data_IF_967358087310
#
_entry.id   IF_967358087310
#
_cell.length_a   1.000
_cell.length_b   1.000
_cell.length_c   1.000
_cell.angle_alpha   90.00
_cell.angle_beta   90.00
_cell.angle_gamma   90.00
#
_symmetry.space_group_name_H-M   'P 1'
#
loop_
_entity.id
_entity.type
_entity.pdbx_description
1 polymer ?
#
# COMPACT_ATOMS: atom_id res chain seq x y z
N UNK A 1 -57.00 6.82 33.71
CA UNK A 1 -56.82 7.33 35.19
C UNK A 1 -55.46 7.47 35.12
N UNK A 2 -55.00 9.20 35.05
CA UNK A 2 -54.56 10.03 36.28
C UNK A 2 -52.95 9.16 36.21
N UNK A 3 -51.48 10.33 35.91
CA UNK A 3 -51.14 11.13 37.15
C UNK A 3 -50.55 11.08 37.31
N UNK A 4 -49.07 11.69 37.14
CA UNK A 4 -48.36 12.70 37.52
C UNK A 4 -47.31 12.40 39.21
N UNK A 5 -46.21 12.74 38.96
CA UNK A 5 -45.31 14.35 39.51
C UNK A 5 -43.94 13.53 39.11
N UNK A 6 -43.06 14.06 38.16
CA UNK A 6 -42.44 15.63 38.11
C UNK A 6 -41.60 16.27 38.95
N UNK A 7 -40.17 16.93 38.85
CA UNK A 7 -39.43 17.80 39.54
C UNK A 7 -38.22 17.90 38.82
N UNK A 8 -38.04 18.58 37.14
CA UNK A 8 -37.11 19.95 36.98
C UNK A 8 -35.73 19.73 37.09
N UNK A 9 -35.28 20.64 36.44
CA UNK A 9 -35.17 22.23 35.72
C UNK A 9 -34.03 22.55 34.79
N UNK A 10 -34.08 23.04 33.82
CA UNK A 10 -34.17 23.88 33.12
C UNK A 10 -32.79 24.76 32.73
N UNK A 11 -32.07 25.12 31.69
CA UNK A 11 -32.50 26.54 30.76
C UNK A 11 -31.21 26.49 29.86
N UNK A 12 -31.16 26.91 28.18
CA UNK A 12 -32.58 27.34 27.62
C UNK A 12 -31.83 27.54 25.88
N UNK A 13 -32.87 27.90 25.31
CA UNK A 13 -32.48 27.90 23.62
C UNK A 13 -33.67 29.15 23.20
N UNK A 14 -32.95 30.72 22.44
CA UNK A 14 -33.81 31.25 22.04
C UNK A 14 -33.73 31.66 20.65
N UNK A 15 -34.81 31.99 20.45
CA UNK A 15 -35.11 31.75 18.72
C UNK A 15 -36.19 33.22 18.08
N UNK A 16 -35.47 33.66 17.52
CA UNK A 16 -36.70 34.48 16.24
C UNK A 16 -36.99 34.30 14.90
N UNK A 17 -38.37 34.54 14.42
CA UNK A 17 -39.00 34.84 13.00
C UNK A 17 -39.50 35.72 13.19
N UNK A 18 -39.66 35.97 11.47
CA UNK A 18 -40.59 37.18 11.49
C UNK A 18 -40.08 37.73 9.61
N UNK A 19 -40.99 37.81 8.63
CA UNK A 19 -42.05 38.13 8.29
C UNK A 19 -42.24 37.65 6.75
N UNK A 20 -42.93 37.73 5.96
CA UNK A 20 -44.10 37.63 4.89
C UNK A 20 -43.59 38.76 3.64
N UNK A 21 -44.64 37.99 2.58
CA UNK A 21 -43.78 38.27 1.07
C UNK A 21 -44.83 39.32 0.42
N UNK A 22 -44.56 40.42 -0.55
CA UNK A 22 -45.22 40.70 -1.47
C UNK A 22 -46.18 41.82 -1.45
N UNK A 23 -46.00 43.28 -2.77
CA UNK A 23 -46.95 43.41 -3.45
C UNK A 23 -46.71 44.41 -4.55
N UNK A 24 -47.59 44.23 -5.23
CA UNK A 24 -47.73 44.93 -6.80
C UNK A 24 -46.66 46.20 -7.59
N UNK A 25 -46.16 46.43 -8.50
CA UNK A 25 -46.12 46.92 -9.40
C UNK A 25 -47.15 48.47 -9.83
N UNK A 26 -46.37 49.62 -10.51
CA UNK A 26 -46.91 49.62 -12.11
C UNK A 26 -46.26 50.24 -13.00
N UNK A 27 -46.20 50.02 -14.20
CA UNK A 27 -45.91 50.21 -15.22
C UNK A 27 -45.57 51.93 -15.48
N UNK A 28 -44.38 52.29 -16.32
CA UNK A 28 -44.42 53.92 -16.63
C UNK A 28 -43.03 53.90 -17.69
N UNK A 29 -43.71 54.09 -18.78
CA UNK A 29 -42.83 54.89 -20.19
C UNK A 29 -41.26 54.51 -21.00
N UNK A 30 -40.95 55.62 -21.93
CA UNK A 30 -40.39 55.00 -23.14
C UNK A 30 -39.22 56.09 -23.02
N UNK A 31 -38.26 55.61 -23.58
CA UNK A 31 -37.71 56.66 -24.90
C UNK A 31 -36.51 55.97 -25.22
N UNK A 32 -36.01 56.43 -26.86
CA UNK A 32 -34.90 56.17 -28.22
C UNK A 32 -33.51 56.16 -27.82
N UNK A 33 -32.83 55.12 -27.68
CA UNK A 33 -31.46 55.92 -29.20
C UNK A 33 -30.69 56.41 -28.34
N UNK A 34 -29.34 55.96 -28.56
CA UNK A 34 -28.22 56.91 -28.22
C UNK A 34 -27.17 56.13 -28.12
N UNK A 35 -26.14 55.87 -29.48
CA UNK A 35 -24.83 55.63 -29.73
C UNK A 35 -24.00 56.92 -29.07
N UNK A 36 -23.33 56.50 -28.32
CA UNK A 36 -21.90 57.42 -28.34
C UNK A 36 -20.44 56.48 -27.66
N UNK A 37 -19.28 56.35 -28.40
CA UNK A 37 -18.06 56.36 -27.71
C UNK A 37 -17.42 56.84 -26.83
N UNK A 38 -16.56 56.49 -25.99
CA UNK A 38 -15.54 57.42 -25.56
C UNK A 38 -14.91 56.79 -24.21
N UNK A 39 -14.05 57.27 -23.72
CA UNK A 39 -12.59 56.38 -23.82
C UNK A 39 -11.87 55.75 -22.77
N UNK A 40 -10.80 55.00 -22.28
CA UNK A 40 -9.92 54.44 -21.66
C UNK A 40 -9.27 55.98 -21.00
N UNK A 41 -9.14 55.85 -19.49
CA UNK A 41 -8.56 57.14 -18.54
C UNK A 41 -7.37 56.07 -17.55
N UNK A 42 -6.26 56.04 -17.85
CA UNK A 42 -5.42 55.65 -16.82
C UNK A 42 -5.03 56.44 -15.35
N UNK A 43 -5.07 55.79 -14.35
CA UNK A 43 -5.02 56.63 -13.46
C UNK A 43 -3.63 55.69 -12.60
N UNK A 44 -2.53 56.02 -12.70
CA UNK A 44 -1.86 55.19 -11.44
C UNK A 44 -1.32 56.07 -10.86
N UNK A 45 -1.09 56.43 -9.31
CA UNK A 45 -0.22 56.83 -8.35
C UNK A 45 -0.13 55.84 -7.02
N UNK A 46 0.79 55.02 -6.56
CA UNK A 46 1.59 55.43 -5.78
C UNK A 46 1.46 54.19 -4.95
N UNK A 47 2.53 53.25 -4.57
CA UNK A 47 3.21 52.98 -3.27
C UNK A 47 4.70 52.87 -3.53
N UNK A 48 5.35 52.69 -2.58
CA UNK A 48 6.99 53.01 -2.70
C UNK A 48 7.55 51.80 -2.25
N UNK A 49 8.59 51.23 -3.54
CA UNK A 49 9.52 50.31 -3.20
C UNK A 49 10.33 50.46 -1.64
N UNK A 50 10.26 49.35 -0.84
CA UNK A 50 11.41 48.81 -0.03
C UNK A 50 12.33 47.38 -0.29
N UNK A 51 13.49 48.10 -0.56
CA UNK A 51 14.32 46.69 -1.19
C UNK A 51 15.19 45.89 0.17
N UNK A 52 14.99 44.72 -0.05
CA UNK A 52 16.11 43.86 0.95
C UNK A 52 16.46 42.98 -0.21
N UNK A 53 18.35 42.57 0.27
CA UNK A 53 19.15 42.28 -0.74
C UNK A 53 18.79 40.76 -0.73
N UNK A 54 19.18 40.25 -1.87
CA UNK A 54 18.74 38.57 -2.25
C UNK A 54 20.59 37.66 -1.96
N UNK A 55 20.83 37.22 -1.35
CA UNK A 55 21.84 36.02 -0.55
C UNK A 55 21.54 34.67 -1.57
N UNK A 56 22.35 35.14 -2.18
CA UNK A 56 22.13 33.41 -3.32
C UNK A 56 21.94 32.18 -3.09
N UNK A 57 20.61 31.22 -3.44
CA UNK A 57 20.59 30.08 -3.90
C UNK A 57 20.49 29.44 -5.33
N UNK A 58 21.90 28.72 -5.60
CA UNK A 58 21.54 28.76 -6.82
C UNK A 58 21.08 27.54 -6.76
N UNK A 59 19.52 27.87 -8.34
CA UNK A 59 19.04 26.15 -8.69
C UNK A 59 19.17 26.08 -10.32
N UNK A 60 20.19 25.11 -10.80
CA UNK A 60 20.46 25.03 -11.74
C UNK A 60 19.21 24.01 -12.42
N UNK A 61 18.35 24.75 -13.92
CA UNK A 61 17.13 23.98 -14.56
C UNK A 61 17.56 22.90 -15.58
N UNK A 62 17.48 21.55 -15.75
CA UNK A 62 17.72 20.70 -16.58
C UNK A 62 17.42 21.05 -17.80
N UNK A 63 17.65 20.99 -19.24
CA UNK A 63 17.77 21.80 -20.49
C UNK A 63 16.87 20.50 -21.38
N UNK A 64 15.92 21.20 -21.73
CA UNK A 64 15.33 20.27 -22.78
C UNK A 64 16.17 20.03 -23.85
N UNK A 65 15.92 18.66 -24.62
CA UNK A 65 16.25 18.77 -26.13
C UNK A 65 15.03 17.86 -27.04
N UNK A 66 14.53 18.21 -28.23
CA UNK A 66 13.57 17.09 -28.73
C UNK A 66 13.90 16.51 -29.34
N UNK A 67 13.54 15.42 -30.00
CA UNK A 67 13.63 14.46 -30.99
C UNK A 67 14.69 14.23 -32.13
N UNK A 68 15.12 12.59 -32.39
CA UNK A 68 15.14 12.29 -33.87
C UNK A 68 14.31 10.96 -33.80
N UNK A 69 13.84 10.61 -34.87
CA UNK A 69 13.44 9.10 -34.64
C UNK A 69 14.37 8.05 -36.12
N UNK A 70 14.83 6.96 -35.39
CA UNK A 70 15.49 6.03 -36.06
C UNK A 70 15.17 4.54 -35.59
N UNK A 71 15.07 3.69 -36.43
CA UNK A 71 14.24 2.55 -36.81
C UNK A 71 14.94 0.95 -35.50
N UNK A 72 14.18 0.60 -35.23
CA UNK A 72 14.84 -1.07 -34.68
C UNK A 72 16.55 -1.39 -34.78
N UNK A 73 17.26 -1.45 -33.50
CA UNK A 73 17.61 -3.35 -33.62
C UNK A 73 16.97 -3.41 -32.12
N UNK A 74 16.43 -5.03 -31.71
CA UNK A 74 16.46 -5.77 -31.01
C UNK A 74 17.98 -6.10 -30.10
N UNK A 75 18.04 -5.82 -29.04
CA UNK A 75 18.82 -6.11 -27.90
C UNK A 75 18.11 -5.93 -27.49
N UNK A 76 17.64 -7.25 -25.84
CA UNK A 76 17.62 -6.69 -24.85
C UNK A 76 18.74 -6.37 -23.71
N UNK A 77 18.68 -5.64 -23.05
CA UNK A 77 19.76 -5.42 -21.51
C UNK A 77 19.33 -6.30 -20.56
N UNK A 78 19.75 -7.00 -19.97
CA UNK A 78 19.23 -8.17 -19.25
C UNK A 78 18.76 -6.82 -17.78
N UNK A 79 17.11 -6.82 -17.45
CA UNK A 79 17.24 -6.56 -16.11
C UNK A 79 17.10 -6.77 -14.70
N UNK A 80 18.51 -5.83 -14.40
CA UNK A 80 19.11 -5.95 -13.37
C UNK A 80 18.39 -4.89 -12.32
N UNK A 81 17.37 -4.45 -11.94
CA UNK A 81 16.04 -3.35 -11.21
C UNK A 81 15.39 -3.64 -10.69
N UNK A 82 14.75 -4.83 -10.86
CA UNK A 82 13.46 -5.34 -10.37
C UNK A 82 13.26 -6.06 -8.78
N UNK A 83 14.55 -5.47 -7.47
CA UNK A 83 14.18 -5.64 -6.83
C UNK A 83 12.99 -4.78 -5.62
N UNK A 84 12.40 -3.65 -6.43
CA UNK A 84 11.29 -3.06 -6.16
C UNK A 84 9.87 -3.83 -5.66
N UNK A 85 9.05 -4.02 -4.78
CA UNK A 85 7.98 -5.23 -4.66
C UNK A 85 6.66 -4.55 -5.81
N UNK A 86 5.84 -6.22 -5.54
CA UNK A 86 4.71 -5.98 -6.88
C UNK A 86 3.71 -4.81 -6.59
N UNK A 87 3.37 -3.99 -5.59
CA UNK A 87 2.88 -3.13 -5.26
C UNK A 87 2.88 -1.42 -5.89
N UNK A 88 4.10 -1.50 -5.68
CA UNK A 88 4.30 0.20 -6.56
C UNK A 88 4.13 0.09 -7.79
N UNK A 89 4.10 -1.25 -8.11
CA UNK A 89 4.36 -1.36 -9.90
C UNK A 89 2.98 -1.54 -10.59
N UNK A 90 1.84 -1.15 -9.72
CA UNK A 90 0.34 -1.44 -9.75
C UNK A 90 0.14 0.04 -10.69
N UNK A 91 -1.31 -0.67 -11.49
CA UNK A 91 -1.76 0.20 -12.61
C UNK A 91 -2.29 1.51 -11.84
N UNK A 92 -2.74 2.60 -12.05
CA UNK A 92 -3.61 3.79 -11.81
C UNK A 92 -4.76 3.69 -12.22
N UNK A 93 -5.96 2.96 -11.21
CA UNK A 93 -7.28 2.42 -12.12
C UNK A 93 -7.85 4.08 -11.97
N UNK A 94 -8.87 4.51 -12.82
CA UNK A 94 -9.61 5.47 -12.88
C UNK A 94 -11.34 5.19 -12.19
N UNK A 95 -11.71 5.94 -11.45
CA UNK A 95 -12.90 5.71 -11.28
C UNK A 95 -14.40 5.21 -12.05
N UNK A 96 -15.17 4.41 -11.50
CA UNK A 96 -16.22 3.97 -12.47
C UNK A 96 -16.79 4.54 -12.86
N UNK A 97 -17.15 5.86 -12.63
CA UNK A 97 -17.73 7.06 -13.26
C UNK A 97 -17.07 7.85 -14.26
N UNK A 98 -15.81 8.32 -14.04
CA UNK A 98 -14.87 8.89 -14.91
C UNK A 98 -14.80 7.64 -16.02
N UNK A 99 -14.54 6.78 -15.71
CA UNK A 99 -14.48 5.45 -16.99
C UNK A 99 -15.27 5.65 -18.14
N UNK A 100 -16.86 5.31 -17.49
CA UNK A 100 -18.36 5.84 -18.08
C UNK A 100 -18.22 6.87 -18.68
N UNK A 101 -18.19 8.27 -18.31
CA UNK A 101 -17.98 9.27 -19.28
C UNK A 101 -16.90 9.79 -19.90
N UNK A 102 -15.71 8.97 -19.91
CA UNK A 102 -14.42 8.98 -20.95
C UNK A 102 -15.54 8.24 -21.68
N UNK A 103 -15.61 7.08 -22.05
CA UNK A 103 -15.99 6.18 -22.80
C UNK A 103 -17.28 6.89 -23.63
N UNK A 104 -18.45 7.28 -22.88
CA UNK A 104 -19.26 7.79 -23.80
C UNK A 104 -18.96 8.98 -24.66
N UNK A 105 -18.06 9.76 -23.95
CA UNK A 105 -17.83 10.95 -24.86
C UNK A 105 -16.92 10.89 -25.92
N UNK A 106 -16.10 9.20 -26.27
CA UNK A 106 -15.42 9.45 -27.53
C UNK A 106 -16.36 8.78 -28.29
N UNK A 107 -16.99 7.81 -27.50
CA UNK A 107 -18.02 6.77 -28.73
C UNK A 107 -18.84 7.88 -29.58
N UNK A 108 -19.21 8.97 -28.87
CA UNK A 108 -20.18 10.29 -29.09
C UNK A 108 -19.50 10.96 -30.95
N UNK A 109 -18.05 10.76 -30.26
CA UNK A 109 -17.31 11.71 -31.44
C UNK A 109 -17.12 10.50 -32.80
N UNK A 110 -16.92 9.12 -32.75
CA UNK A 110 -16.90 8.31 -33.78
C UNK A 110 -17.60 8.75 -35.23
N UNK A 111 -17.28 9.26 -36.20
CA UNK A 111 -17.41 9.90 -37.40
C UNK A 111 -18.50 8.62 -37.97
N UNK A 112 -19.16 9.29 -39.03
CA UNK A 112 -19.89 7.95 -39.97
C UNK A 112 -18.98 7.76 -40.96
N UNK A 113 -19.44 6.66 -41.49
CA UNK A 113 -18.15 6.06 -42.43
C UNK A 113 -18.51 7.18 -43.87
N UNK A 114 -17.59 7.49 -44.54
CA UNK A 114 -17.35 8.32 -46.01
C UNK A 114 -18.08 6.95 -46.86
N UNK A 115 -18.17 7.54 -47.70
CA UNK A 115 -18.47 7.28 -49.44
C UNK A 115 -19.64 6.39 -49.14
N UNK A 116 -20.95 6.30 -48.97
CA UNK A 116 -22.51 5.68 -48.01
C UNK A 116 -23.50 6.61 -48.65
N UNK A 117 -23.50 6.42 -49.93
CA UNK A 117 -24.51 7.24 -50.43
C UNK A 117 -26.26 6.82 -50.40
N UNK A 118 -26.50 5.50 -49.45
CA UNK A 118 -27.95 4.79 -48.93
C UNK A 118 -27.83 5.32 -47.25
N UNK A 119 -28.33 6.01 -46.69
CA UNK A 119 -28.70 6.79 -45.54
C UNK A 119 -29.22 5.86 -44.59
N UNK A 120 -29.74 4.79 -44.30
CA UNK A 120 -29.91 3.62 -43.80
C UNK A 120 -28.88 3.08 -43.55
N UNK A 121 -28.50 2.58 -44.58
CA UNK A 121 -26.60 1.69 -44.19
C UNK A 121 -25.83 2.87 -43.91
N UNK A 122 -25.65 3.63 -44.12
CA UNK A 122 -24.91 4.78 -43.52
C UNK A 122 -25.18 5.13 -42.09
N UNK A 123 -26.36 5.01 -41.37
CA UNK A 123 -26.91 5.51 -39.91
C UNK A 123 -26.24 4.16 -39.44
N UNK A 124 -26.87 3.03 -39.51
CA UNK A 124 -26.73 1.38 -38.68
C UNK A 124 -25.26 1.32 -38.97
N UNK A 125 -24.24 1.64 -40.07
CA UNK A 125 -23.19 1.20 -39.71
C UNK A 125 -22.47 2.29 -38.80
N UNK A 126 -23.13 3.57 -38.73
CA UNK A 126 -22.15 4.69 -37.27
C UNK A 126 -22.82 3.82 -36.12
N UNK A 127 -24.08 3.84 -36.40
CA UNK A 127 -24.95 3.28 -34.92
C UNK A 127 -23.75 1.45 -34.06
N UNK A 128 -23.41 0.87 -35.13
CA UNK A 128 -22.71 -0.27 -34.64
C UNK A 128 -20.95 0.04 -34.26
N UNK A 129 -20.54 0.83 -35.32
CA UNK A 129 -19.24 1.49 -34.84
C UNK A 129 -19.32 2.15 -33.52
N UNK A 130 -20.66 2.75 -33.18
CA UNK A 130 -20.34 3.84 -32.24
C UNK A 130 -20.79 2.19 -30.60
N UNK A 131 -21.26 1.57 -31.26
CA UNK A 131 -21.73 0.74 -29.92
C UNK A 131 -20.08 -0.06 -29.59
N UNK A 132 -19.69 -0.59 -30.87
CA UNK A 132 -18.49 -0.97 -30.57
C UNK A 132 -17.59 -0.23 -29.85
N UNK A 133 -17.14 0.49 -30.41
CA UNK A 133 -16.69 1.95 -29.76
C UNK A 133 -16.35 1.63 -28.21
N UNK A 134 -17.84 1.75 -27.65
CA UNK A 134 -17.91 2.70 -26.61
C UNK A 134 -17.58 1.13 -25.69
N UNK A 135 -18.29 -0.21 -26.11
CA UNK A 135 -17.77 -1.60 -25.54
C UNK A 135 -16.25 -1.83 -26.18
N UNK A 136 -15.41 -1.36 -26.59
CA UNK A 136 -13.97 -1.26 -26.56
C UNK A 136 -13.44 -0.47 -25.14
N UNK A 137 -13.54 1.07 -25.04
CA UNK A 137 -13.27 2.23 -24.24
C UNK A 137 -13.39 1.82 -23.25
N UNK A 138 -15.02 0.98 -22.71
CA UNK A 138 -15.01 0.56 -21.47
C UNK A 138 -14.50 -1.01 -21.13
N UNK A 139 -14.13 -2.03 -22.04
CA UNK A 139 -13.12 -3.07 -21.85
C UNK A 139 -11.77 -3.09 -21.85
N UNK A 140 -11.59 -2.08 -22.43
CA UNK A 140 -9.84 -2.25 -22.64
C UNK A 140 -9.19 -1.94 -21.38
N UNK A 141 -9.73 -0.76 -20.79
CA UNK A 141 -9.34 -0.13 -19.45
C UNK A 141 -8.76 -1.38 -18.52
N UNK A 142 -10.58 -2.27 -18.11
CA UNK A 142 -10.75 -3.48 -17.40
C UNK A 142 -9.46 -4.46 -17.57
N UNK A 143 -9.44 -4.74 -18.85
CA UNK A 143 -8.68 -5.71 -19.28
C UNK A 143 -7.05 -5.13 -18.68
N UNK A 144 -6.80 -4.09 -18.85
CA UNK A 144 -5.42 -3.92 -18.75
C UNK A 144 -4.86 -3.49 -16.96
N UNK A 145 -6.32 -3.31 -16.70
CA UNK A 145 -5.96 -3.57 -14.97
C UNK A 145 -5.84 -5.04 -14.49
N UNK A 146 -6.65 -6.13 -15.02
CA UNK A 146 -6.46 -7.57 -14.88
C UNK A 146 -4.96 -8.03 -15.51
N UNK A 147 -4.77 -7.30 -16.63
CA UNK A 147 -3.30 -8.05 -16.81
C UNK A 147 -2.04 -7.38 -15.95
N UNK A 148 -1.88 -6.29 -15.51
CA UNK A 148 -1.26 -5.44 -14.52
C UNK A 148 -1.06 -5.70 -13.21
N UNK A 149 -2.42 -6.26 -12.35
CA UNK A 149 -2.63 -6.86 -11.28
C UNK A 149 -2.15 -8.27 -10.95
N UNK A 150 -0.84 -8.41 -10.09
CA UNK A 150 -0.06 -9.33 -9.79
C UNK A 150 -1.21 -10.23 -9.19
N UNK A 151 -1.19 -11.69 -9.62
CA UNK A 151 -2.16 -12.98 -8.86
C UNK A 151 -1.20 -13.34 -7.09
N UNK A 152 -1.86 -13.72 -6.59
CA UNK A 152 -2.00 -14.01 -5.25
C UNK A 152 -0.31 -14.93 -5.46
N UNK A 153 -0.48 -16.18 -6.38
CA UNK A 153 -0.27 -17.40 -6.42
C UNK A 153 1.74 -17.08 -7.06
N UNK A 154 1.98 -15.77 -7.66
CA UNK A 154 2.83 -15.28 -8.21
C UNK A 154 3.36 -14.06 -7.14
N UNK A 155 2.41 -13.30 -6.20
CA UNK A 155 3.54 -12.93 -5.36
C UNK A 155 4.31 -13.07 -4.36
N UNK A 156 5.68 -12.84 -4.64
CA UNK A 156 6.47 -13.24 -2.82
C UNK A 156 5.55 -13.54 -1.35
N UNK A 157 5.82 -14.66 -0.55
CA UNK A 157 5.08 -15.40 0.70
C UNK A 157 4.57 -13.99 1.41
N UNK A 158 5.82 -13.12 1.68
CA UNK A 158 5.32 -11.69 2.17
C UNK A 158 4.40 -10.97 2.15
N UNK A 159 4.34 -10.72 0.64
CA UNK A 159 3.53 -9.98 -0.13
C UNK A 159 1.98 -10.60 -0.15
N UNK A 160 1.65 -12.04 -0.26
CA UNK A 160 0.19 -12.79 0.15
C UNK A 160 0.28 -12.47 1.63
N UNK A 161 0.66 -12.51 2.47
CA UNK A 161 0.38 -12.35 3.82
C UNK A 161 -0.13 -11.06 4.14
N UNK A 162 0.51 -9.85 3.47
CA UNK A 162 0.73 -7.86 3.57
C UNK A 162 -1.10 -8.11 2.99
N UNK A 163 -1.31 -9.02 1.82
CA UNK A 163 -2.78 -8.50 1.00
C UNK A 163 -3.96 -8.87 1.85
N UNK A 164 -3.59 -10.29 2.58
CA UNK A 164 -3.94 -11.12 3.82
C UNK A 164 -4.72 -9.76 5.31
N UNK A 165 -3.79 -9.83 5.60
CA UNK A 165 -3.88 -8.68 6.66
C UNK A 165 -4.29 -7.47 6.47
N UNK A 166 -4.11 -7.19 5.38
CA UNK A 166 -5.13 -5.31 4.84
C UNK A 166 -6.23 -5.93 4.39
N UNK A 167 -6.47 -6.66 3.78
CA UNK A 167 -7.71 -7.32 2.51
C UNK A 167 -8.68 -8.13 2.90
N UNK A 168 -8.42 -9.21 4.30
CA UNK A 168 -8.80 -9.79 4.61
C UNK A 168 -8.72 -11.09 3.27
N UNK A 169 -9.36 -12.42 3.70
CA UNK A 169 -9.48 -13.52 3.27
C UNK A 169 -9.86 -13.92 1.30
N UNK A 170 -9.56 -13.79 0.09
CA UNK A 170 -9.98 -13.59 -0.50
C UNK A 170 -10.81 -12.70 -1.46
N UNK A 171 -10.71 -11.76 -0.90
CA UNK A 171 -11.17 -10.33 -0.93
C UNK A 171 -10.95 -9.71 -2.52
N UNK A 172 -9.12 -9.93 -2.35
CA UNK A 172 -8.65 -9.39 -3.66
C UNK A 172 -8.85 -10.06 -5.06
N UNK A 173 -9.09 -11.33 -4.85
CA UNK A 173 -9.45 -12.55 -5.80
C UNK A 173 -10.93 -12.48 -6.18
N UNK A 174 -11.69 -11.81 -5.37
CA UNK A 174 -13.39 -11.76 -5.67
C UNK A 174 -13.43 -10.04 -6.42
N UNK A 175 -12.49 -9.18 -5.58
CA UNK A 175 -12.87 -7.98 -6.82
C UNK A 175 -12.14 -8.05 -8.15
N UNK A 176 -10.90 -8.72 -8.39
CA UNK A 176 -10.38 -9.35 -9.70
C UNK A 176 -11.59 -10.03 -10.34
N UNK A 177 -11.73 -11.06 -10.07
CA UNK A 177 -13.15 -11.61 -10.42
C UNK A 177 -14.46 -11.28 -11.22
N UNK A 178 -14.83 -10.32 -9.89
CA UNK A 178 -16.25 -9.02 -10.18
C UNK A 178 -15.97 -8.15 -11.63
N UNK A 179 -14.68 -7.72 -11.72
CA UNK A 179 -13.87 -7.01 -12.92
C UNK A 179 -14.13 -7.19 -14.37
N UNK A 180 -13.75 -9.19 -13.96
CA UNK A 180 -13.17 -9.35 -15.12
C UNK A 180 -14.70 -9.84 -15.65
N UNK A 181 -15.79 -10.32 -14.85
CA UNK A 181 -17.03 -10.68 -15.06
C UNK A 181 -17.50 -9.23 -15.50
N UNK A 182 -17.24 -8.32 -15.21
CA UNK A 182 -18.39 -6.90 -15.63
C UNK A 182 -17.45 -6.99 -17.13
N UNK A 183 -16.57 -6.67 -17.61
CA UNK A 183 -15.83 -7.33 -18.69
C UNK A 183 -16.32 -8.33 -19.49
N UNK A 184 -16.31 -8.96 -19.03
CA UNK A 184 -17.36 -10.09 -20.14
C UNK A 184 -18.59 -9.77 -20.81
N UNK A 185 -19.25 -9.21 -19.48
CA UNK A 185 -20.64 -8.75 -20.22
C UNK A 185 -20.91 -7.70 -20.73
N UNK A 186 -19.84 -6.67 -20.42
CA UNK A 186 -19.81 -5.12 -21.14
C UNK A 186 -19.27 -5.69 -22.88
N UNK A 187 -18.52 -6.63 -23.07
CA UNK A 187 -18.04 -7.26 -24.04
C UNK A 187 -19.72 -8.64 -25.11
N UNK A 188 -20.23 -9.44 -24.20
CA UNK A 188 -21.16 -9.68 -24.91
C UNK A 188 -22.27 -8.44 -25.16
N UNK A 189 -22.64 -7.89 -24.21
CA UNK A 189 -23.79 -6.82 -24.36
C UNK A 189 -23.92 -5.62 -25.92
N UNK A 190 -22.22 -5.32 -25.83
CA UNK A 190 -21.66 -4.81 -27.00
C UNK A 190 -21.70 -5.09 -28.30
N UNK A 191 -21.04 -6.55 -28.35
CA UNK A 191 -20.90 -6.99 -29.61
C UNK A 191 -22.79 -7.79 -29.93
N UNK A 192 -23.69 -7.73 -29.03
CA UNK A 192 -25.18 -8.50 -29.64
C UNK A 192 -25.60 -6.85 -30.00
N UNK A 193 -25.91 -6.02 -28.94
CA UNK A 193 -26.07 -4.35 -29.97
C UNK A 193 -26.00 -3.92 -31.23
N UNK A 194 -24.74 -3.80 -31.64
CA UNK A 194 -23.91 -3.83 -31.85
C UNK A 194 -23.99 -4.72 -33.34
N UNK A 195 -24.26 -5.93 -33.56
CA UNK A 195 -24.96 -7.05 -34.45
C UNK A 195 -26.71 -6.43 -34.52
N UNK A 196 -27.17 -6.24 -33.76
CA UNK A 196 -28.81 -6.02 -34.08
C UNK A 196 -28.82 -4.51 -34.54
N UNK A 197 -27.91 -3.72 -34.33
CA UNK A 197 -27.77 -2.69 -34.96
C UNK A 197 -27.13 -2.50 -36.34
N UNK A 198 -26.28 -3.67 -37.08
CA UNK A 198 -25.96 -3.57 -38.22
C UNK A 198 -26.85 -4.37 -39.32
N UNK A 199 -27.77 -4.79 -38.30
CA UNK A 199 -29.22 -5.74 -39.27
C UNK A 199 -30.63 -4.61 -39.63
N UNK A 200 -30.27 -3.84 -38.89
CA UNK A 200 -31.77 -3.26 -39.28
C UNK A 200 -31.76 -2.14 -40.72
N UNK A 201 -33.30 -2.08 -40.76
CA UNK A 201 -33.56 -2.14 -42.13
C UNK A 201 -33.56 -0.50 -42.58
N UNK A 202 -34.30 -0.07 -41.54
CA UNK A 202 -34.39 1.65 -41.81
C UNK A 202 -33.84 2.94 -40.96
N UNK A 203 -33.80 4.15 -41.39
CA UNK A 203 -32.64 5.14 -40.20
C UNK A 203 -33.42 4.99 -38.92
N UNK A 204 -34.86 5.07 -38.57
CA UNK A 204 -35.58 5.10 -37.42
C UNK A 204 -34.96 3.84 -36.56
N UNK A 205 -35.07 2.86 -37.08
CA UNK A 205 -34.77 1.71 -36.30
C UNK A 205 -32.92 1.55 -35.91
N UNK A 206 -32.34 1.97 -36.81
CA UNK A 206 -31.03 1.90 -36.65
C UNK A 206 -30.59 3.24 -35.29
N UNK A 207 -31.37 3.87 -35.37
CA UNK A 207 -31.26 4.76 -34.21
C UNK A 207 -31.85 4.70 -33.05
N UNK A 208 -32.90 3.88 -32.78
CA UNK A 208 -33.92 3.62 -32.08
C UNK A 208 -32.87 2.28 -31.48
N UNK A 209 -32.70 1.46 -32.07
CA UNK A 209 -31.44 0.13 -31.97
C UNK A 209 -30.29 0.52 -31.02
N UNK A 210 -29.90 2.18 -31.74
CA UNK A 210 -28.36 2.38 -31.26
C UNK A 210 -28.67 3.00 -29.89
N UNK A 211 -29.87 3.53 -29.24
CA UNK A 211 -29.92 4.20 -28.23
C UNK A 211 -30.11 3.27 -27.31
N UNK A 212 -31.13 2.13 -27.45
CA UNK A 212 -31.55 1.32 -26.46
C UNK A 212 -29.89 0.80 -26.17
N UNK A 213 -29.23 -0.05 -27.16
CA UNK A 213 -27.91 -0.48 -27.19
C UNK A 213 -26.80 0.23 -25.95
N UNK A 214 -26.66 1.67 -26.47
CA UNK A 214 -25.71 2.49 -25.38
C UNK A 214 -26.69 2.77 -23.88
N UNK A 215 -27.72 2.68 -23.64
CA UNK A 215 -28.76 2.54 -22.47
C UNK A 215 -28.58 1.64 -22.17
N UNK A 216 -28.43 0.29 -22.65
CA UNK A 216 -28.05 -1.42 -22.29
C UNK A 216 -26.73 -1.26 -21.46
N UNK A 217 -25.48 -0.48 -22.69
CA UNK A 217 -24.13 -0.57 -21.86
C UNK A 217 -23.96 0.11 -20.52
N UNK A 218 -24.64 1.12 -20.65
CA UNK A 218 -24.15 2.27 -19.70
C UNK A 218 -25.14 1.99 -18.02
N UNK A 219 -26.40 0.96 -18.34
CA UNK A 219 -26.63 0.47 -17.39
C UNK A 219 -25.72 -0.76 -16.68
N UNK A 220 -25.82 -1.84 -17.67
CA UNK A 220 -24.37 -2.95 -17.25
C UNK A 220 -23.19 -1.94 -16.69
N UNK A 221 -22.75 -1.37 -16.55
CA UNK A 221 -21.91 -0.52 -16.28
C UNK A 221 -21.81 0.01 -14.82
N UNK A 222 -22.96 0.59 -14.60
CA UNK A 222 -23.29 1.13 -13.54
C UNK A 222 -23.88 -0.10 -12.55
N UNK A 223 -24.52 -0.71 -12.49
CA UNK A 223 -24.78 -1.91 -12.02
C UNK A 223 -23.98 -2.41 -10.90
N UNK A 224 -22.67 -2.90 -12.13
CA UNK A 224 -21.50 -3.31 -11.60
C UNK A 224 -20.37 -2.66 -11.42
N UNK A 225 -20.30 -1.01 -11.49
CA UNK A 225 -19.20 -0.26 -11.34
C UNK A 225 -18.86 -0.14 -10.17
N UNK A 226 -19.19 -0.75 -8.99
CA UNK A 226 -18.60 -0.76 -7.66
C UNK A 226 -17.44 -0.86 -7.53
N UNK A 227 -17.38 -2.98 -8.24
CA UNK A 227 -16.39 -3.41 -8.44
C UNK A 227 -15.21 -2.72 -8.77
N UNK A 228 -15.20 -1.95 -9.77
CA UNK A 228 -13.89 -1.15 -10.42
C UNK A 228 -13.75 -0.16 -9.17
N UNK A 229 -14.78 0.61 -8.66
CA UNK A 229 -14.55 1.24 -7.54
C UNK A 229 -13.49 0.45 -6.28
N UNK A 230 -14.12 -0.40 -5.78
CA UNK A 230 -13.41 -1.28 -4.94
C UNK A 230 -12.29 -1.93 -5.70
N UNK A 231 -11.81 -2.08 -6.57
CA UNK A 231 -10.33 -2.01 -7.47
C UNK A 231 -9.48 -0.95 -7.05
N UNK A 232 -10.32 0.28 -7.43
CA UNK A 232 -9.75 1.53 -6.96
C UNK A 232 -8.85 1.31 -5.80
N UNK A 233 -9.85 1.62 -4.41
CA UNK A 233 -9.27 1.65 -3.20
C UNK A 233 -8.07 0.14 -3.08
N UNK A 234 -8.43 -1.03 -3.17
CA UNK A 234 -7.28 -1.92 -3.30
C UNK A 234 -6.09 -0.97 -3.99
N UNK A 235 -6.28 -0.68 -5.41
CA UNK A 235 -4.84 -0.28 -5.65
C UNK A 235 -4.18 1.17 -4.80
N UNK A 236 -5.06 2.08 -4.15
CA UNK A 236 -4.74 2.46 -3.19
C UNK A 236 -4.19 2.40 -2.08
N UNK A 237 -4.57 1.75 -1.76
CA UNK A 237 -4.45 0.86 -0.69
C UNK A 237 -3.09 0.14 -0.50
N UNK A 238 -2.97 -0.66 -1.38
CA UNK A 238 -1.64 -1.79 -1.91
C UNK A 238 -0.52 -0.37 -1.79
N UNK A 239 -0.64 0.44 -2.61
CA UNK A 239 0.37 1.56 -3.35
C UNK A 239 0.98 2.25 -1.69
N UNK A 240 -0.04 2.46 -0.84
CA UNK A 240 0.01 3.44 0.20
C UNK A 240 1.24 2.61 1.24
N UNK A 241 1.56 0.93 1.03
CA UNK A 241 2.52 0.37 1.75
C UNK A 241 3.81 0.78 1.58
N UNK A 242 5.04 0.53 2.74
CA UNK A 242 6.04 0.70 2.69
C UNK A 242 6.52 -0.40 1.51
N UNK A 243 7.71 0.25 0.92
CA UNK A 243 8.66 -0.44 0.16
C UNK A 243 9.95 -1.01 0.89
N UNK A 244 9.74 -2.47 0.69
CA UNK A 244 10.37 -3.61 1.35
C UNK A 244 11.37 -4.36 0.35
N UNK A 245 12.50 -4.70 0.48
CA UNK A 245 13.49 -5.25 -0.47
C UNK A 245 13.06 -7.03 -0.05
N UNK A 246 12.71 -7.61 -1.02
CA UNK A 246 12.57 -9.48 -0.44
C UNK A 246 13.74 -9.97 -0.23
N UNK A 247 14.50 -9.77 -1.02
CA UNK A 247 16.17 -9.98 -1.15
C UNK A 247 17.24 -9.84 -0.26
N UNK A 248 16.72 -8.66 0.18
CA UNK A 248 17.97 -7.77 0.91
C UNK A 248 18.11 -8.76 2.72
N UNK A 249 19.05 -8.64 3.16
CA UNK A 249 19.03 -9.69 4.72
C UNK A 249 18.37 -9.00 5.42
N UNK A 250 17.39 -9.09 6.32
CA UNK A 250 16.83 -8.29 6.94
C UNK A 250 16.88 -8.70 8.66
N UNK A 251 17.53 -7.47 9.73
CA UNK A 251 18.05 -7.44 11.13
C UNK A 251 16.57 -7.06 11.95
N UNK A 252 16.13 -8.58 12.11
CA UNK A 252 14.09 -8.54 12.71
C UNK A 252 14.60 -8.86 14.10
N UNK A 253 14.39 -7.32 14.94
CA UNK A 253 14.23 -7.06 16.56
C UNK A 253 12.99 -7.76 16.99
N UNK A 254 13.19 -8.91 17.84
CA UNK A 254 11.95 -9.27 18.26
C UNK A 254 12.10 -9.46 19.97
N UNK A 255 11.08 -9.66 20.79
CA UNK A 255 11.05 -9.62 22.06
C UNK A 255 9.70 -8.66 22.41
N UNK A 256 9.52 -8.99 24.07
CA UNK A 256 8.44 -8.09 24.72
C UNK A 256 7.54 -6.87 24.17
N UNK A 257 6.60 -5.81 24.79
CA UNK A 257 6.88 -4.67 24.38
C UNK A 257 7.38 -4.12 25.04
N UNK A 258 8.16 -2.85 24.72
CA UNK A 258 8.80 -2.04 25.79
C UNK A 258 10.33 -2.21 26.00
N UNK A 259 10.85 -3.51 25.88
CA UNK A 259 12.58 -4.10 25.94
C UNK A 259 13.38 -3.08 25.35
N UNK A 260 12.96 -2.02 24.50
CA UNK A 260 13.72 -1.22 23.97
C UNK A 260 14.14 -1.14 22.55
N UNK A 261 13.67 -2.45 21.92
CA UNK A 261 13.45 -2.18 20.43
C UNK A 261 13.81 -1.73 19.77
N UNK A 262 12.48 -0.81 19.65
CA UNK A 262 12.59 0.83 18.66
C UNK A 262 14.01 1.60 18.99
N UNK A 263 14.38 1.36 20.12
CA UNK A 263 15.70 2.58 20.34
C UNK A 263 17.11 1.63 19.64
N UNK A 264 17.08 0.22 20.60
CA UNK A 264 18.35 -0.48 19.41
C UNK A 264 18.35 -0.19 17.45
N UNK A 265 16.70 -0.23 17.62
CA UNK A 265 17.12 0.30 15.47
C UNK A 265 17.28 1.63 15.55
N UNK A 266 17.53 2.49 16.20
CA UNK A 266 17.87 3.94 16.21
C UNK A 266 19.25 3.81 16.46
N UNK A 267 19.90 2.96 16.86
CA UNK A 267 21.67 2.96 17.36
C UNK A 267 22.30 2.30 16.02
N UNK A 268 21.89 0.77 15.79
CA UNK A 268 21.90 0.05 14.68
C UNK A 268 21.97 0.52 13.28
N UNK A 269 21.06 1.00 12.72
CA UNK A 269 20.69 2.20 12.03
C UNK A 269 21.59 3.26 11.62
N UNK A 270 22.16 3.49 10.03
CA UNK A 270 23.45 4.38 9.85
C UNK A 270 22.33 5.85 9.50
N UNK A 271 21.79 5.73 9.54
CA UNK A 271 20.67 6.89 9.13
C UNK A 271 19.25 6.63 10.04
N UNK A 272 18.72 7.92 9.90
CA UNK A 272 17.83 8.22 10.54
C UNK A 272 16.57 6.81 10.27
N UNK A 273 15.91 6.10 11.33
CA UNK A 273 14.73 5.38 10.61
C UNK A 273 13.93 5.50 10.30
N UNK A 274 13.08 5.00 8.90
CA UNK A 274 11.63 5.50 8.82
C UNK A 274 10.61 4.98 9.50
N UNK A 275 9.22 5.49 9.53
CA UNK A 275 8.16 5.11 9.85
C UNK A 275 7.01 4.57 9.07
N UNK A 276 7.41 3.33 8.95
CA UNK A 276 6.10 2.17 7.99
C UNK A 276 4.96 2.10 8.12
N UNK A 277 4.50 2.62 7.34
CA UNK A 277 2.36 2.50 7.99
C UNK A 277 1.98 1.85 6.89
N UNK A 278 1.64 0.56 7.76
CA UNK A 278 0.88 -0.66 7.17
C UNK A 278 -0.53 -0.36 7.41
N UNK A 279 -1.53 -0.43 6.29
CA UNK A 279 -2.70 0.44 6.73
C UNK A 279 -3.92 -0.59 7.58
N UNK A 280 -3.51 -1.76 7.87
CA UNK A 280 -3.91 -2.64 9.04
C UNK A 280 -3.58 -1.83 10.30
N UNK A 281 -2.31 -0.99 10.56
CA UNK A 281 -1.70 -1.08 11.69
C UNK A 281 -1.90 0.31 12.18
N UNK A 282 -2.58 0.52 13.55
CA UNK A 282 -2.72 1.88 14.26
C UNK A 282 -0.96 2.63 15.00
N UNK A 283 -0.14 2.28 14.79
CA UNK A 283 1.47 2.16 14.56
C UNK A 283 2.15 1.91 13.80
N UNK A 284 2.91 2.79 12.81
CA UNK A 284 3.64 2.44 12.21
C UNK A 284 5.06 1.18 12.78
N UNK A 285 5.67 0.73 11.46
CA UNK A 285 6.58 0.17 12.23
C UNK A 285 8.01 0.98 12.24
N UNK A 286 9.27 0.80 12.65
CA UNK A 286 10.56 1.71 12.50
C UNK A 286 11.50 0.43 11.62
N UNK A 287 12.16 1.28 10.59
CA UNK A 287 12.82 0.23 9.71
C UNK A 287 13.84 1.35 9.27
N UNK A 288 15.03 0.58 9.63
CA UNK A 288 16.24 1.35 9.20
C UNK A 288 17.12 0.60 8.44
N UNK A 289 18.47 1.53 7.94
CA UNK A 289 19.24 1.11 6.88
C UNK A 289 20.54 0.85 7.84
N UNK A 290 21.41 -0.44 7.57
CA UNK A 290 22.58 -0.66 8.02
C UNK A 290 23.50 -0.64 6.62
N UNK A 291 24.30 0.48 6.80
CA UNK A 291 25.53 0.40 5.62
C UNK A 291 26.55 -0.08 6.25
N UNK A 292 27.65 -0.86 5.60
CA UNK A 292 28.92 -1.33 6.00
C UNK A 292 29.41 -1.73 4.84
N UNK A 293 30.96 -1.55 4.54
CA UNK A 293 31.56 -2.47 3.89
C UNK A 293 31.04 -2.14 2.14
N UNK A 294 30.09 -1.36 2.01
CA UNK A 294 29.86 -1.23 0.15
C UNK A 294 28.67 -2.31 0.32
N UNK A 295 28.15 -2.56 1.65
CA UNK A 295 27.10 -3.62 1.97
C UNK A 295 25.77 -2.65 2.25
N UNK A 296 24.32 -3.30 1.86
CA UNK A 296 23.45 -2.80 2.32
C UNK A 296 22.61 -3.70 3.40
N UNK A 297 22.21 -3.48 4.31
CA UNK A 297 21.55 -4.26 5.17
C UNK A 297 20.00 -3.51 5.73
N UNK A 298 19.13 -4.27 5.78
CA UNK A 298 17.70 -3.88 6.36
C UNK A 298 17.53 -4.07 8.37
N UNK A 299 17.08 -3.35 8.83
CA UNK A 299 16.74 -3.33 10.16
C UNK A 299 15.67 -2.94 10.56
N UNK A 300 14.90 -4.19 10.96
CA UNK A 300 13.31 -3.40 11.27
C UNK A 300 13.02 -3.89 12.95
N UNK A 301 12.14 -2.66 13.51
CA UNK A 301 11.97 -2.66 14.80
C UNK A 301 10.26 -3.82 14.25
N UNK A 302 10.24 -4.75 14.90
CA UNK A 302 8.55 -5.64 15.09
C UNK A 302 8.05 -5.23 16.16
N UNK A 303 6.66 -5.03 15.92
CA UNK A 303 5.57 -5.20 17.25
C UNK A 303 5.90 -6.26 18.34
N UNK A 304 6.38 -5.89 19.56
CA UNK A 304 6.21 -6.54 20.57
C UNK A 304 5.51 -8.10 20.80
N UNK A 305 6.11 -9.42 20.49
CA UNK A 305 5.38 -10.55 20.77
C UNK A 305 4.65 -10.42 22.68
N UNK A 306 3.47 -10.79 22.30
CA UNK A 306 2.98 -11.01 23.69
C UNK A 306 2.55 -12.92 23.72
N UNK A 307 2.34 -13.49 24.83
CA UNK A 307 2.16 -15.51 25.24
C UNK A 307 0.83 -15.48 24.86
N UNK A 308 0.35 -15.33 23.36
CA UNK A 308 -0.99 -15.95 23.26
C UNK A 308 -0.83 -16.96 22.13
N UNK A 309 -2.14 -17.72 21.42
CA UNK A 309 -2.19 -18.83 20.44
C UNK A 309 -2.19 -17.55 19.19
N UNK A 310 -1.69 -18.28 18.25
CA UNK A 310 -1.48 -17.82 16.91
C UNK A 310 -3.12 -17.10 16.27
N UNK A 311 -4.04 -17.50 16.45
CA UNK A 311 -5.04 -17.55 15.94
C UNK A 311 -5.90 -15.79 17.01
N UNK A 312 -5.22 -15.74 17.76
CA UNK A 312 -5.54 -14.53 18.77
C UNK A 312 -4.61 -13.22 19.18
N UNK A 313 -4.04 -13.90 17.93
CA UNK A 313 -2.36 -12.82 17.64
C UNK A 313 -3.16 -11.42 16.45
N UNK A 314 -2.93 -10.25 17.03
CA UNK A 314 -3.27 -9.16 16.62
C UNK A 314 -2.03 -8.85 15.28
N UNK A 315 -3.46 -8.04 14.09
CA UNK A 315 -2.43 -8.00 12.98
C UNK A 315 -0.94 -7.39 12.74
N UNK A 316 -0.72 -6.98 14.04
CA UNK A 316 0.80 -6.58 14.47
C UNK A 316 1.95 -7.35 14.43
N UNK A 317 1.84 -8.83 15.35
CA UNK A 317 2.20 -9.82 15.79
C UNK A 317 2.16 -11.04 14.82
N UNK A 318 0.97 -10.75 13.88
CA UNK A 318 1.18 -11.77 12.71
C UNK A 318 1.54 -10.94 11.65
N UNK A 319 1.99 -9.90 10.99
CA UNK A 319 3.24 -8.80 10.67
C UNK A 319 4.49 -9.51 11.03
N UNK A 320 4.69 -9.31 12.47
CA UNK A 320 6.20 -9.79 12.67
C UNK A 320 6.46 -11.31 12.32
N UNK A 321 5.20 -12.53 12.08
CA UNK A 321 5.90 -13.49 12.00
C UNK A 321 5.88 -13.69 10.58
N UNK A 322 5.27 -12.76 9.87
CA UNK A 322 5.19 -13.03 8.22
C UNK A 322 6.36 -12.78 8.11
N UNK A 323 6.93 -11.71 8.79
CA UNK A 323 8.96 -11.52 8.37
C UNK A 323 9.88 -12.31 8.53
N UNK A 324 9.31 -12.99 10.00
CA UNK A 324 10.41 -13.69 10.40
C UNK A 324 9.97 -15.40 9.30
N UNK A 325 9.01 -15.62 8.72
CA UNK A 325 8.99 -16.87 7.92
C UNK A 325 9.08 -16.70 6.67
N UNK A 326 8.88 -15.57 6.05
CA UNK A 326 8.74 -15.25 4.71
C UNK A 326 10.34 -14.85 4.08
N UNK A 327 10.89 -13.69 5.06
CA UNK A 327 11.52 -13.10 4.68
C UNK A 327 13.15 -13.20 4.35
N UNK A 328 14.34 -13.24 4.19
CA UNK A 328 15.65 -13.64 4.78
C UNK A 328 16.25 -13.08 6.02
N UNK A 329 15.87 -13.64 7.27
CA UNK A 329 15.67 -12.90 8.14
C UNK A 329 17.14 -13.09 9.15
N UNK A 330 17.94 -12.55 9.62
CA UNK A 330 18.49 -12.40 10.94
C UNK A 330 17.70 -12.01 11.75
N UNK A 331 17.75 -12.69 13.31
CA UNK A 331 17.10 -12.46 14.27
C UNK A 331 17.78 -12.22 15.63
N UNK A 332 17.52 -10.62 16.07
CA UNK A 332 18.13 -9.91 17.16
C UNK A 332 16.60 -10.14 18.44
N UNK A 333 17.07 -10.90 19.25
CA UNK A 333 16.37 -11.21 20.38
C UNK A 333 16.49 -10.13 21.72
N UNK A 334 15.60 -9.39 21.86
CA UNK A 334 15.89 -8.33 23.16
C UNK A 334 15.27 -8.75 24.23
N UNK A 335 15.49 -8.79 25.29
CA UNK A 335 15.04 -9.33 27.24
C UNK A 335 15.28 -8.14 27.28
N UNK A 336 14.01 -7.74 28.41
CA UNK A 336 13.98 -7.15 29.32
C UNK A 336 14.42 -7.76 30.96
N UNK A 337 15.73 -7.96 31.87
CA UNK A 337 15.19 -8.15 33.07
C UNK A 337 15.04 -7.78 34.36
N UNK A 338 14.88 -6.37 33.86
CA UNK A 338 14.53 -4.97 34.83
C UNK A 338 12.95 -5.48 35.17
N UNK A 339 12.27 -6.01 34.79
CA UNK A 339 10.99 -5.85 35.15
C UNK A 339 10.11 -4.73 34.61
N UNK A 340 10.94 -3.74 34.22
CA UNK A 340 10.32 -2.30 33.58
C UNK A 340 9.29 -2.74 32.42
N UNK A 341 9.51 -3.19 31.63
CA UNK A 341 8.53 -3.48 30.56
C UNK A 341 7.45 -3.79 30.47
N UNK A 342 6.68 -4.29 31.80
CA UNK A 342 5.61 -4.47 31.96
C UNK A 342 5.18 -6.13 31.46
N UNK A 343 6.01 -6.95 30.93
CA UNK A 343 5.98 -8.71 30.76
C UNK A 343 6.91 -9.49 32.16
N UNK A 344 6.41 -10.41 32.54
CA UNK A 344 7.17 -10.71 33.32
C UNK A 344 8.48 -11.55 32.90
N UNK A 345 9.81 -11.44 33.77
CA UNK A 345 10.61 -12.43 33.08
C UNK A 345 10.62 -13.68 32.92
N UNK A 346 9.71 -14.59 32.98
CA UNK A 346 8.72 -16.13 33.53
C UNK A 346 8.48 -15.93 32.03
N UNK A 347 7.31 -14.80 31.47
CA UNK A 347 6.53 -15.03 30.06
C UNK A 347 7.53 -15.07 29.36
N UNK A 348 8.55 -13.98 29.14
CA UNK A 348 9.79 -13.57 28.45
C UNK A 348 10.19 -14.80 28.12
N UNK A 349 10.78 -15.51 28.79
CA UNK A 349 11.11 -17.01 28.64
C UNK A 349 10.63 -17.86 27.92
N UNK A 350 8.93 -17.96 28.37
CA UNK A 350 8.08 -18.71 27.75
C UNK A 350 8.04 -18.47 25.95
N UNK A 351 7.73 -17.17 25.88
CA UNK A 351 7.97 -16.31 24.15
C UNK A 351 9.27 -16.80 24.12
N UNK A 352 10.32 -16.34 24.40
CA UNK A 352 12.00 -17.04 24.24
C UNK A 352 11.83 -18.41 23.41
N UNK A 353 11.71 -18.94 24.56
CA UNK A 353 11.66 -20.65 23.86
C UNK A 353 11.04 -21.40 22.51
N UNK A 354 9.56 -20.64 22.35
CA UNK A 354 8.36 -21.02 21.63
C UNK A 354 9.20 -19.81 20.24
N UNK A 355 9.56 -19.06 20.31
CA UNK A 355 10.38 -18.25 19.25
C UNK A 355 11.18 -18.74 18.49
N UNK A 356 12.06 -19.31 19.86
CA UNK A 356 13.72 -20.20 19.29
C UNK A 356 13.54 -22.08 18.69
N UNK A 357 12.09 -21.86 19.35
CA UNK A 357 12.09 -23.66 18.71
C UNK A 357 11.43 -23.19 17.45
N UNK A 358 10.44 -22.58 17.23
CA UNK A 358 9.54 -22.53 15.65
C UNK A 358 10.60 -21.60 14.61
N UNK A 359 11.44 -20.84 15.17
CA UNK A 359 12.35 -19.91 13.96
C UNK A 359 14.04 -21.12 14.23
N UNK A 360 14.06 -21.94 14.73
CA UNK A 360 15.55 -22.52 14.67
C UNK A 360 16.71 -22.85 13.59
N UNK A 361 15.75 -22.60 13.01
CA UNK A 361 17.12 -22.57 11.10
C UNK A 361 17.56 -21.54 11.14
N UNK A 362 17.14 -20.36 11.94
CA UNK A 362 17.58 -18.72 11.96
C UNK A 362 18.81 -18.59 12.40
N UNK A 363 19.58 -17.37 12.16
CA UNK A 363 21.18 -16.94 12.88
C UNK A 363 20.04 -15.97 13.87
N UNK A 364 20.88 -16.35 15.30
CA UNK A 364 20.29 -15.85 15.99
C UNK A 364 21.21 -15.31 16.62
N UNK A 365 20.94 -13.93 17.61
CA UNK A 365 21.82 -13.34 18.77
C UNK A 365 20.81 -12.79 20.11
N UNK A 366 21.31 -13.16 20.73
CA UNK A 366 20.68 -12.68 22.13
C UNK A 366 21.03 -11.35 22.94
N UNK A 367 20.33 -10.40 23.12
CA UNK A 367 20.59 -9.58 24.13
C UNK A 367 19.86 -9.22 24.74
N UNK A 368 20.41 -8.52 26.03
CA UNK A 368 19.51 -8.38 27.08
C UNK A 368 19.98 -6.34 27.18
N UNK A 369 18.56 -6.20 27.27
CA UNK A 369 18.60 -4.48 27.30
C UNK A 369 18.81 -3.87 28.80
N UNK A 370 18.45 -2.54 28.83
CA UNK A 370 18.90 -2.21 29.85
C UNK A 370 19.77 -2.24 31.08
N UNK A 371 20.91 -3.07 30.80
CA UNK A 371 22.04 -3.29 31.60
C UNK A 371 22.14 -2.30 32.48
N UNK A 372 22.08 -0.86 32.83
CA UNK A 372 22.13 0.39 33.55
C UNK A 372 21.31 0.02 35.02
N UNK A 373 19.98 -0.61 34.77
CA UNK A 373 19.43 -0.84 35.65
C UNK A 373 19.18 -2.17 36.25
N UNK A 374 20.25 -3.01 36.15
CA UNK A 374 20.51 -4.46 36.46
C UNK A 374 21.50 -4.42 37.82
N UNK A 375 20.51 -4.39 39.13
CA UNK A 375 21.46 -4.75 40.45
C UNK A 375 21.51 -5.97 40.59
N UNK A 376 23.22 -5.87 41.07
CA UNK A 376 23.78 -7.45 40.81
C UNK A 376 23.21 -8.13 42.13
N UNK A 377 21.96 -8.68 42.52
CA UNK A 377 21.52 -9.50 43.27
C UNK A 377 22.60 -9.96 44.32
N UNK A 378 22.70 -10.24 45.14
CA UNK A 378 23.28 -10.97 46.36
C UNK A 378 23.57 -12.73 46.33
N UNK A 379 24.02 -13.20 46.10
CA UNK A 379 24.08 -15.27 46.43
C UNK A 379 22.77 -15.53 47.11
N UNK A 380 21.41 -16.15 46.30
CA UNK A 380 20.90 -17.32 46.78
C UNK A 380 21.47 -18.43 46.46
N UNK A 381 21.25 -19.61 47.00
CA UNK A 381 21.61 -20.81 47.40
C UNK A 381 20.80 -21.58 46.69
N UNK A 382 21.17 -22.49 45.51
CA UNK A 382 20.12 -23.36 44.30
C UNK A 382 20.35 -24.11 45.33
N UNK A 383 18.88 -24.72 45.93
CA UNK A 383 18.57 -25.62 46.67
C UNK A 383 18.26 -27.30 45.18
N UNK A 384 18.83 -27.94 44.98
CA UNK A 384 18.79 -28.88 44.04
C UNK A 384 17.88 -29.36 44.31
N UNK A 385 16.69 -29.06 43.85
CA UNK A 385 15.02 -29.47 43.46
C UNK A 385 15.46 -29.74 41.86
N UNK A 386 15.72 -31.08 41.49
CA UNK A 386 15.73 -31.90 40.50
C UNK A 386 14.74 -31.71 39.07
N UNK A 387 14.26 -30.42 39.06
CA UNK A 387 13.34 -30.33 37.89
C UNK A 387 13.88 -29.24 36.90
N UNK A 388 14.97 -29.76 35.77
CA UNK A 388 15.50 -28.70 35.09
C UNK A 388 15.18 -27.57 34.51
N UNK A 389 14.03 -27.35 34.13
CA UNK A 389 12.96 -26.26 33.69
C UNK A 389 13.01 -25.01 34.65
N UNK A 390 12.88 -25.26 36.05
CA UNK A 390 12.88 -24.26 36.89
C UNK A 390 15.09 -23.82 37.07
N UNK A 391 15.82 -24.51 37.23
CA UNK A 391 16.93 -24.27 36.81
C UNK A 391 17.21 -23.43 35.63
N UNK A 392 16.58 -23.66 34.88
CA UNK A 392 17.20 -22.94 33.72
C UNK A 392 16.17 -21.30 33.65
N UNK A 393 15.20 -21.33 33.97
CA UNK A 393 14.44 -20.18 34.38
C UNK A 393 14.87 -19.64 35.52
N UNK A 394 15.65 -19.88 36.44
CA UNK A 394 16.35 -19.08 37.54
C UNK A 394 17.95 -18.68 36.91
N UNK A 395 17.99 -18.82 36.31
CA UNK A 395 19.49 -18.71 35.78
C UNK A 395 19.10 -17.78 34.80
N UNK A 396 17.91 -17.84 33.32
CA UNK A 396 17.40 -16.72 33.07
C UNK A 396 16.98 -15.50 33.81
N UNK A 397 16.66 -15.71 34.60
CA UNK A 397 15.90 -14.48 35.31
C UNK A 397 17.14 -13.53 35.93
N UNK A 398 18.48 -14.66 36.20
CA UNK A 398 19.55 -13.63 36.69
C UNK A 398 20.53 -13.42 35.70
N UNK A 399 20.74 -13.68 35.03
CA UNK A 399 22.26 -13.90 33.95
C UNK A 399 21.66 -13.42 32.57
N UNK A 400 19.85 -14.05 31.88
CA UNK A 400 19.77 -14.12 30.81
C UNK A 400 19.67 -15.37 29.89
N UNK A 401 19.82 -15.97 28.83
CA UNK A 401 20.30 -16.64 27.97
C UNK A 401 21.53 -16.61 28.00
N UNK A 402 22.40 -17.53 27.77
CA UNK A 402 24.20 -18.18 27.82
C UNK A 402 24.45 -17.23 26.61
N UNK A 403 25.77 -16.61 26.63
CA UNK A 403 26.12 -16.21 25.59
C UNK A 403 25.14 -14.71 25.34
N UNK A 404 24.33 -14.28 25.53
CA UNK A 404 23.60 -12.99 25.04
C UNK A 404 24.52 -11.31 25.80
N UNK A 405 24.42 -10.66 24.90
CA UNK A 405 25.13 -9.62 24.85
C UNK A 405 24.52 -8.64 25.61
N UNK A 406 25.43 -8.04 27.05
CA UNK A 406 24.38 -6.69 27.86
C UNK A 406 24.64 -5.54 27.02
N UNK A 407 23.57 -4.82 26.96
CA UNK A 407 23.74 -3.32 26.49
C UNK A 407 22.96 -2.47 27.39
N UNK A 408 23.02 -0.96 27.15
CA UNK A 408 22.48 0.00 27.52
C UNK A 408 22.41 0.96 26.73
N UNK A 409 21.26 1.46 25.87
CA UNK A 409 21.42 2.89 25.31
C UNK A 409 21.66 3.80 25.72
N UNK A 410 21.46 3.92 27.05
CA UNK A 410 21.51 4.94 28.18
C UNK A 410 22.99 5.39 28.43
N UNK A 411 23.53 4.28 28.85
CA UNK A 411 25.18 4.39 29.28
C UNK A 411 26.03 4.46 28.12
N UNK A 412 25.48 3.86 26.81
CA UNK A 412 26.45 3.56 25.69
C UNK A 412 27.12 1.86 25.29
N UNK A 413 27.00 1.51 26.91
CA UNK A 413 27.61 0.29 27.41
C UNK A 413 27.34 -1.28 26.30
N UNK A 414 28.09 -2.47 26.17
CA UNK A 414 28.12 -3.18 25.05
C UNK A 414 27.32 -2.93 23.93
N UNK A 415 27.29 -1.54 23.37
CA UNK A 415 26.40 -1.08 21.76
C UNK A 415 27.51 -1.71 20.71
N UNK A 416 28.91 -1.20 20.82
CA UNK A 416 29.68 -1.20 19.84
C UNK A 416 30.08 -2.75 19.22
N UNK A 417 30.30 -4.09 20.52
CA UNK A 417 30.25 -5.16 20.75
C UNK A 417 29.44 -5.73 20.19
N UNK A 418 28.04 -5.15 20.22
CA UNK A 418 26.58 -5.77 19.65
C UNK A 418 26.84 -5.22 17.79
N UNK A 419 26.91 -4.21 17.61
CA UNK A 419 26.83 -3.57 16.26
C UNK A 419 28.37 -4.79 15.35
N UNK A 420 29.30 -4.83 16.41
CA UNK A 420 30.30 -5.68 15.76
C UNK A 420 29.60 -7.33 14.85
N UNK A 421 28.79 -7.60 16.24
CA UNK A 421 28.11 -9.12 16.29
C UNK A 421 27.28 -9.08 15.23
N UNK A 422 26.32 -7.85 14.88
CA UNK A 422 25.48 -7.61 14.26
C UNK A 422 25.74 -8.01 12.53
N UNK A 423 27.23 -7.38 12.60
CA UNK A 423 27.35 -7.01 11.37
C UNK A 423 27.76 -8.53 10.77
N UNK A 424 28.49 -9.25 11.72
CA UNK A 424 28.94 -10.96 11.35
C UNK A 424 28.23 -12.09 10.83
N UNK A 425 26.40 -11.37 12.16
CA UNK A 425 25.52 -12.00 11.90
C UNK A 425 24.88 -12.06 10.18
N UNK A 426 24.71 -10.61 9.74
CA UNK A 426 24.16 -10.19 8.47
C UNK A 426 25.05 -10.64 7.54
N UNK A 427 26.31 -10.38 7.39
CA UNK A 427 27.17 -10.67 6.29
C UNK A 427 27.26 -12.81 5.90
N UNK A 428 27.10 -13.18 7.56
CA UNK A 428 26.76 -14.47 7.35
C UNK A 428 25.24 -14.99 6.75
N UNK A 429 24.31 -14.28 7.21
CA UNK A 429 22.79 -14.26 6.00
C UNK A 429 23.13 -13.85 4.93
N UNK A 430 23.98 -12.76 4.61
CA UNK A 430 23.94 -12.38 2.75
C UNK A 430 24.59 -13.65 2.26
N UNK A 431 26.04 -14.80 2.75
CA UNK A 431 26.52 -15.44 2.21
C UNK A 431 25.40 -16.65 2.26
N UNK A 432 24.21 -17.23 3.12
CA UNK A 432 23.14 -18.15 3.20
C UNK A 432 22.53 -17.98 2.18
N UNK A 433 22.26 -16.92 2.02
CA UNK A 433 21.17 -16.86 0.31
C UNK A 433 21.66 -16.69 -0.65
N UNK A 434 23.18 -16.08 -0.83
CA UNK A 434 24.13 -16.16 -1.99
C UNK A 434 24.14 -17.87 -2.13
N UNK A 435 24.02 -18.68 -1.37
CA UNK A 435 24.39 -20.21 -1.42
C UNK A 435 23.30 -20.75 -2.00
N UNK A 436 22.23 -20.79 -1.11
CA UNK A 436 20.52 -21.35 -1.61
C UNK A 436 20.22 -20.37 -3.20
N UNK A 437 20.53 -19.50 -3.67
CA UNK A 437 20.43 -19.16 -5.14
C UNK A 437 21.24 -19.61 -5.83
N UNK A 438 22.73 -20.08 -5.70
CA UNK A 438 23.43 -20.79 -6.29
C UNK A 438 23.09 -22.47 -6.43
N UNK A 439 22.30 -23.04 -5.24
CA UNK A 439 21.97 -24.52 -4.98
C UNK A 439 20.64 -24.51 -6.03
N UNK A 440 19.46 -23.29 -6.60
CA UNK A 440 18.67 -23.76 -7.00
C UNK A 440 19.23 -23.33 -8.60
N UNK A 441 19.83 -22.31 -8.88
CA UNK A 441 20.82 -22.29 -10.15
C UNK A 441 21.06 -23.76 -10.89
N UNK A 442 21.62 -24.61 -9.56
CA UNK A 442 22.47 -25.64 -10.14
C UNK A 442 21.41 -26.76 -10.80
N UNK A 443 19.86 -26.61 -9.66
CA UNK A 443 19.05 -27.94 -9.47
C UNK A 443 18.26 -27.54 -11.43
N UNK A 444 18.27 -26.02 -11.82
CA UNK A 444 17.25 -25.99 -12.65
C UNK A 444 18.45 -26.39 -13.85
N UNK A 445 19.71 -26.26 -14.13
CA UNK A 445 20.37 -26.42 -15.07
C UNK A 445 20.75 -28.12 -15.28
N UNK A 446 21.07 -29.16 -14.49
CA UNK A 446 20.99 -30.45 -14.30
C UNK A 446 19.92 -31.04 -14.60
N UNK A 447 18.27 -30.16 -14.78
CA UNK A 447 17.50 -30.57 -15.11
C UNK A 447 17.80 -30.39 -16.88
N UNK A 448 17.82 -30.08 -17.01
CA UNK A 448 17.98 -29.82 -19.02
C UNK A 448 19.32 -30.53 -19.33
N UNK A 449 20.25 -31.31 -18.80
CA UNK A 449 21.34 -32.16 -19.29
C UNK A 449 21.20 -33.69 -19.26
N UNK A 450 19.49 -34.01 -19.50
CA UNK A 450 19.43 -35.24 -19.14
C UNK A 450 18.13 -36.30 -20.24
N UNK A 451 17.81 -35.16 -21.10
CA UNK A 451 17.05 -35.40 -21.93
C UNK A 451 17.93 -35.19 -23.61
N UNK A 452 18.77 -35.54 -24.31
CA UNK A 452 19.10 -35.82 -25.37
C UNK A 452 19.88 -37.67 -25.70
#
# INVERSE_FOLDING_TARGET
MSRALSILQQWQINSTKFLLRSSSFPQGLSVNAGRTKCPTLCFCRQIQTVTYDIVNASYVPTSQTKQQQQKKTTDKAPDLLESVGAFQKLPMVMPSVDILYSALRKAKRVPPTKGIANIAKRERNRGAKQLDALMKELAIPLREYLENFPKRRYLHPYEQSLIELTLGDGNYEEVLRKVDTLRKKVVSVGKEHASVCAKSLTKREALERLNEGLEKLEETFKREGKAVDDLLNIAKTLRAMPVVDLETPTLCLVGAPNVGKSSLVRILSTGKPEVCNYPFTTRGILMGHIAFEFQHFQVTDTPGLLKRCDEDRNNLEKLTLAVLTHLPTAILYVHDLTGECGTSASDQFVIYKEIKERFSDHLWLDVVSKCDLLQESPVVFIAEDGNNGHLEMARYHKMGPSGAIRVSVKSGEGLDELKVKVHGLLVAQMKRIGNMKTTEGCSVWCWSSVVE
#
